data_IF_903439558195
#
_entry.id   IF_903439558195
#
_cell.length_a   1.000
_cell.length_b   1.000
_cell.length_c   1.000
_cell.angle_alpha   90.00
_cell.angle_beta   90.00
_cell.angle_gamma   90.00
#
_symmetry.space_group_name_H-M   'P 1'
#
loop_
_entity.id
_entity.type
_entity.pdbx_description
1 polymer ?
#
# COMPACT_ATOMS: atom_id res chain seq x y z
N UNK A 1 15.93 -10.79 7.74
CA UNK A 1 14.27 -10.29 7.54
C UNK A 1 13.46 -11.65 8.42
N UNK A 2 12.69 -10.88 9.25
CA UNK A 2 12.25 -11.56 10.37
C UNK A 2 10.64 -10.91 9.94
N UNK A 3 9.42 -12.60 10.05
CA UNK A 3 8.28 -12.27 9.92
C UNK A 3 7.81 -11.12 11.01
N UNK A 4 6.55 -10.30 10.26
CA UNK A 4 5.71 -9.38 11.35
C UNK A 4 4.93 -10.33 12.44
N UNK A 5 5.51 -10.44 13.34
CA UNK A 5 4.58 -11.15 14.31
C UNK A 5 2.93 -10.60 14.96
N UNK A 6 2.69 -9.85 13.44
CA UNK A 6 1.34 -9.53 14.12
C UNK A 6 -0.07 -10.49 14.30
N UNK A 7 -0.85 -10.99 14.89
CA UNK A 7 -2.00 -12.14 14.44
C UNK A 7 -2.73 -11.63 13.38
N UNK A 8 -2.79 -10.35 13.00
CA UNK A 8 -3.39 -9.53 11.93
C UNK A 8 -3.03 -10.26 10.28
N UNK A 9 -1.48 -10.24 10.89
CA UNK A 9 -0.93 -10.64 9.21
C UNK A 9 -0.70 -12.35 8.97
N UNK A 10 -1.33 -12.56 7.83
CA UNK A 10 -1.49 -13.77 7.27
C UNK A 10 0.02 -14.76 7.73
N UNK A 11 0.08 -16.13 8.53
CA UNK A 11 0.91 -16.52 8.37
C UNK A 11 1.73 -16.26 6.93
N UNK A 12 3.05 -16.72 7.09
CA UNK A 12 4.33 -16.58 5.78
C UNK A 12 4.27 -18.33 5.06
N UNK A 13 4.21 -18.23 4.14
CA UNK A 13 3.93 -19.55 3.50
C UNK A 13 5.66 -20.36 4.05
N UNK A 14 5.35 -22.07 4.57
CA UNK A 14 6.80 -21.90 4.92
C UNK A 14 7.90 -21.93 3.58
N UNK A 15 7.64 -22.70 2.73
CA UNK A 15 8.18 -22.86 1.37
C UNK A 15 9.24 -21.19 1.34
N UNK A 16 8.16 -20.29 0.89
CA UNK A 16 8.57 -18.73 0.75
C UNK A 16 9.62 -19.08 2.03
N UNK A 17 9.43 -18.85 3.10
CA UNK A 17 10.01 -18.52 4.14
C UNK A 17 11.69 -19.50 4.51
N UNK A 18 11.97 -20.07 3.81
CA UNK A 18 12.76 -21.75 3.95
C UNK A 18 13.44 -20.85 2.84
N UNK A 19 12.87 -20.25 1.49
CA UNK A 19 13.72 -19.62 0.19
C UNK A 19 14.25 -18.46 0.71
N UNK A 20 13.37 -17.68 0.99
CA UNK A 20 13.90 -16.31 1.60
C UNK A 20 14.85 -16.03 2.80
N UNK A 21 15.27 -17.19 3.63
CA UNK A 21 16.26 -17.47 4.38
C UNK A 21 17.69 -17.86 3.57
N UNK A 22 17.48 -18.73 3.18
CA UNK A 22 18.52 -19.12 2.11
C UNK A 22 19.00 -18.36 1.04
N UNK A 23 18.37 -17.30 0.22
CA UNK A 23 18.34 -17.10 -0.56
C UNK A 23 19.49 -16.21 -0.16
N UNK A 24 20.84 -15.78 -1.22
CA UNK A 24 21.83 -14.67 -1.03
C UNK A 24 21.66 -13.30 -0.87
N UNK A 25 21.69 -12.49 0.29
CA UNK A 25 21.41 -11.52 0.09
C UNK A 25 22.41 -10.25 -0.08
N UNK A 26 23.61 -10.67 -0.45
CA UNK A 26 25.27 -9.26 -0.85
C UNK A 26 24.61 -8.57 -1.76
N UNK A 27 24.59 -7.40 -1.60
CA UNK A 27 23.83 -6.09 -2.15
C UNK A 27 24.87 -6.02 -3.27
N UNK A 28 26.37 -6.65 -3.43
CA UNK A 28 27.30 -6.79 -4.60
C UNK A 28 26.18 -7.42 -5.86
N UNK A 29 25.34 -8.21 -5.26
CA UNK A 29 24.27 -9.04 -6.44
C UNK A 29 23.54 -7.80 -6.90
N UNK A 30 23.29 -7.25 -6.18
CA UNK A 30 21.83 -6.40 -6.91
C UNK A 30 22.69 -5.35 -7.94
N UNK A 31 22.07 -5.40 -9.14
CA UNK A 31 22.47 -4.30 -9.66
C UNK A 31 22.74 -2.66 -9.84
N UNK A 32 23.42 -2.25 -9.80
CA UNK A 32 23.47 -0.46 -9.62
C UNK A 32 22.20 0.35 -10.62
N UNK A 33 21.99 -0.60 -11.67
CA UNK A 33 20.69 -0.14 -12.13
C UNK A 33 19.01 -0.36 -11.90
N UNK A 34 19.15 -1.72 -10.50
CA UNK A 34 18.09 -1.60 -10.06
C UNK A 34 16.88 -0.22 -9.84
N UNK A 35 15.86 -0.24 -10.39
CA UNK A 35 15.01 0.74 -10.56
C UNK A 35 14.41 0.53 -9.01
N UNK A 36 14.26 2.37 -8.22
CA UNK A 36 13.69 2.68 -7.34
C UNK A 36 12.59 1.56 -6.39
N UNK A 37 12.78 0.59 -5.71
CA UNK A 37 11.72 0.13 -5.13
C UNK A 37 10.32 0.93 -4.94
N UNK A 38 9.50 0.15 -5.98
CA UNK A 38 7.97 1.20 -6.02
C UNK A 38 7.56 0.18 -6.54
N UNK A 39 5.54 0.63 -5.50
CA UNK A 39 4.58 -0.72 -5.08
C UNK A 39 3.47 -0.08 -5.93
N UNK A 40 2.63 -1.17 -6.89
CA UNK A 40 1.46 -0.75 -6.86
C UNK A 40 0.31 -0.18 -5.23
N UNK A 41 0.76 -1.12 -4.31
CA UNK A 41 -0.54 -1.25 -2.98
C UNK A 41 0.50 -0.85 -1.98
N UNK A 42 0.20 0.31 -0.94
CA UNK A 42 0.83 0.03 -0.06
C UNK A 42 0.98 -1.52 0.80
N UNK A 43 2.41 -1.32 1.36
CA UNK A 43 3.16 -2.47 2.01
C UNK A 43 1.92 -2.70 3.45
N UNK A 44 1.62 -3.95 3.58
CA UNK A 44 0.70 -4.19 4.94
C UNK A 44 1.33 -3.46 6.04
N UNK A 45 2.79 -3.64 6.33
CA UNK A 45 3.69 -3.39 7.35
C UNK A 45 3.23 -1.83 7.86
N UNK A 46 3.03 -0.82 6.97
CA UNK A 46 2.57 0.69 7.49
C UNK A 46 1.09 0.43 8.71
N UNK A 47 0.55 -0.72 8.35
CA UNK A 47 -0.85 -0.54 8.91
C UNK A 47 -0.72 -1.51 11.00
N UNK A 48 0.25 -1.75 10.53
CA UNK A 48 0.49 -3.07 11.59
C UNK A 48 1.45 -2.44 12.78
N UNK A 49 2.33 -1.63 12.02
CA UNK A 49 4.33 -1.60 12.22
C UNK A 49 4.15 -0.28 13.36
N UNK A 50 5.07 -0.17 14.35
CA UNK A 50 5.90 1.55 14.82
C UNK A 50 5.08 2.81 14.84
N UNK A 51 3.95 2.93 14.23
CA UNK A 51 3.26 3.97 14.63
C UNK A 51 2.15 4.46 15.75
N UNK A 52 2.25 5.71 16.01
CA UNK A 52 0.90 5.81 16.79
C UNK A 52 -0.51 5.20 16.54
N UNK A 53 -1.27 5.01 16.80
CA UNK A 53 -2.73 4.22 17.10
C UNK A 53 -3.49 5.13 16.26
N UNK A 54 -3.29 6.49 16.97
CA UNK A 54 -3.95 7.59 15.44
C UNK A 54 -3.43 7.71 13.78
N UNK A 55 -2.62 7.55 13.57
CA UNK A 55 -1.67 7.34 12.63
C UNK A 55 -1.93 5.84 11.65
N UNK A 56 -1.92 5.00 12.75
CA UNK A 56 -2.37 3.74 12.04
C UNK A 56 -3.94 3.76 11.59
N UNK A 57 -5.10 4.34 12.38
CA UNK A 57 -6.03 4.49 12.12
C UNK A 57 -6.21 5.11 10.85
N UNK A 58 -5.55 6.45 11.18
CA UNK A 58 -5.88 7.12 9.56
C UNK A 58 -5.23 6.37 8.11
N UNK A 59 -3.99 5.71 8.27
CA UNK A 59 -3.71 4.82 7.09
C UNK A 59 -4.71 3.89 6.43
N UNK A 60 -5.32 3.07 8.15
CA UNK A 60 -6.71 2.19 7.56
C UNK A 60 -8.01 3.11 6.76
N UNK A 61 -8.09 3.95 7.71
CA UNK A 61 -9.65 4.96 6.70
C UNK A 61 -9.38 4.82 5.43
N UNK A 62 -7.69 6.00 5.23
CA UNK A 62 -7.53 6.84 3.98
C UNK A 62 -7.14 5.52 2.80
N UNK A 63 -6.91 4.05 3.39
CA UNK A 63 -6.74 3.27 2.38
C UNK A 63 -7.87 2.54 2.32
N UNK A 64 -9.00 2.48 2.69
CA UNK A 64 -10.30 1.76 2.76
C UNK A 64 -11.35 2.52 2.14
N UNK A 65 -11.08 3.78 2.40
CA UNK A 65 -11.83 4.87 1.43
C UNK A 65 -11.36 4.82 0.24
N UNK A 66 -10.23 5.22 -0.46
CA UNK A 66 -9.93 4.76 -1.63
C UNK A 66 -9.59 3.40 -2.21
N UNK A 67 -9.47 2.50 -1.83
CA UNK A 67 -9.41 1.28 -2.36
C UNK A 67 -10.09 0.79 -3.84
N UNK A 68 -11.17 0.87 -3.70
CA UNK A 68 -12.22 0.80 -4.60
C UNK A 68 -11.43 1.97 -6.09
N UNK A 69 -11.15 3.09 -5.55
CA UNK A 69 -10.92 3.87 -6.79
C UNK A 69 -9.71 3.57 -7.34
N UNK A 70 -8.57 3.52 -6.50
CA UNK A 70 -7.30 2.70 -6.49
C UNK A 70 -7.35 1.50 -7.42
N UNK A 71 -8.00 0.61 -7.37
CA UNK A 71 -7.95 -0.47 -7.97
C UNK A 71 -8.61 -0.26 -9.56
N UNK A 72 -10.08 1.02 -9.91
CA UNK A 72 -10.05 0.83 -10.79
C UNK A 72 -9.28 1.88 -11.71
N UNK A 73 -8.26 2.55 -10.96
CA UNK A 73 -7.70 3.56 -11.74
C UNK A 73 -6.34 2.71 -11.90
N UNK A 74 -5.62 1.41 -11.21
CA UNK A 74 -4.72 0.29 -11.79
C UNK A 74 -5.41 -0.44 -13.31
N UNK A 75 -6.45 -0.72 -13.00
CA UNK A 75 -7.28 -1.51 -14.11
C UNK A 75 -7.21 -0.47 -15.46
N UNK A 76 -7.75 0.74 -15.38
CA UNK A 76 -8.13 1.69 -16.54
C UNK A 76 -7.24 1.73 -17.30
N UNK A 77 -5.98 2.62 -16.77
CA UNK A 77 -4.52 3.50 -16.92
C UNK A 77 -3.24 2.68 -16.82
N UNK A 78 -2.32 3.14 -17.49
CA UNK A 78 -0.87 2.41 -17.41
C UNK A 78 -0.30 3.50 -16.08
N UNK A 79 -0.72 2.98 -14.94
CA UNK A 79 -0.37 3.79 -13.79
C UNK A 79 1.18 3.13 -13.73
N UNK A 80 1.65 3.72 -12.67
CA UNK A 80 3.38 3.58 -12.61
C UNK A 80 3.43 3.17 -10.76
N UNK A 81 4.10 2.37 -10.76
CA UNK A 81 4.59 2.26 -9.01
C UNK A 81 4.65 3.12 -8.28
N UNK A 82 3.95 2.80 -6.99
CA UNK A 82 3.86 4.21 -6.37
C UNK A 82 5.35 4.13 -5.05
N UNK A 83 6.40 5.08 -5.31
CA UNK A 83 7.39 4.46 -3.99
C UNK A 83 6.60 4.88 -2.78
N UNK A 84 7.32 4.11 -1.36
CA UNK A 84 6.82 3.99 -0.23
C UNK A 84 6.84 4.40 0.76
N UNK A 85 7.55 6.55 0.23
CA UNK A 85 7.18 7.64 0.71
C UNK A 85 5.88 8.72 0.27
N UNK A 86 5.60 8.18 -1.14
CA UNK A 86 4.50 9.02 -1.60
C UNK A 86 3.20 7.80 -0.96
N UNK A 87 3.35 6.85 -1.13
CA UNK A 87 2.16 6.03 -0.28
C UNK A 87 2.11 6.41 1.23
N UNK A 88 3.18 6.58 2.39
CA UNK A 88 2.78 7.26 3.33
C UNK A 88 2.33 8.95 3.39
N UNK A 89 2.92 9.30 2.44
CA UNK A 89 2.19 10.83 2.37
C UNK A 89 0.83 10.89 2.18
N UNK A 90 -0.21 10.03 1.26
CA UNK A 90 -1.20 10.10 1.02
C UNK A 90 -1.81 9.22 1.59
N UNK A 91 -1.37 8.46 2.41
CA UNK A 91 -2.12 7.26 4.03
C UNK A 91 -2.48 8.30 4.90
N UNK A 92 -1.11 9.45 4.99
CA UNK A 92 -1.41 10.09 6.22
C UNK A 92 -2.24 11.64 5.91
N UNK A 93 -3.03 11.64 5.07
CA UNK A 93 -3.58 12.62 4.00
C UNK A 93 -3.01 13.52 3.89
N UNK A 94 -3.55 14.09 2.57
CA UNK A 94 -2.48 15.59 1.44
C UNK A 94 -3.70 16.65 2.10
N UNK A 95 -3.10 17.68 2.69
CA UNK A 95 -3.96 18.50 2.89
C UNK A 95 -4.64 19.45 1.42
N UNK A 96 -5.38 19.86 1.43
CA UNK A 96 -6.18 20.40 0.05
C UNK A 96 -5.34 21.47 -0.50
N UNK A 97 -4.28 22.38 0.59
CA UNK A 97 -3.71 23.80 0.45
C UNK A 97 -1.94 23.03 0.96
N UNK A 98 -1.73 23.27 -0.56
CA UNK A 98 0.17 22.54 -0.19
C UNK A 98 0.42 23.87 -0.15
N UNK A 99 1.37 23.86 0.63
CA UNK A 99 2.63 25.44 0.99
C UNK A 99 3.32 25.52 -0.67
N UNK A 100 3.77 26.32 -0.79
CA UNK A 100 5.29 26.76 -1.73
C UNK A 100 6.72 26.35 -0.63
N UNK A 101 6.90 25.34 -0.64
CA UNK A 101 7.78 25.03 0.34
C UNK A 101 8.29 23.70 -0.34
N UNK A 102 9.93 23.35 -0.05
CA UNK A 102 10.66 22.25 -1.06
C UNK A 102 9.56 20.88 -0.43
N UNK A 103 9.07 21.04 0.75
CA UNK A 103 8.59 19.93 1.66
C UNK A 103 7.10 19.41 0.78
N UNK A 104 6.59 20.88 0.44
CA UNK A 104 5.05 20.90 -0.32
C UNK A 104 5.19 20.66 -1.74
N UNK A 105 6.30 20.92 -2.45
CA UNK A 105 5.93 20.53 -3.73
C UNK A 105 6.55 19.08 -3.73
N UNK A 106 7.23 18.32 -2.72
CA UNK A 106 7.53 16.88 -3.07
C UNK A 106 6.01 16.42 -2.47
N UNK A 107 5.06 17.01 -2.01
CA UNK A 107 3.65 16.48 -1.19
C UNK A 107 2.88 17.05 -2.50
N UNK A 108 3.04 17.61 -3.37
CA UNK A 108 2.14 17.82 -4.74
C UNK A 108 2.77 16.97 -5.81
N UNK A 109 4.04 16.40 -5.65
CA UNK A 109 4.50 15.06 -6.71
C UNK A 109 3.40 13.65 -6.38
N UNK A 110 3.79 13.69 -5.13
CA UNK A 110 2.76 12.91 -3.92
C UNK A 110 1.88 12.59 -4.19
N UNK A 111 0.89 13.99 -4.53
CA UNK A 111 -0.67 14.13 -5.22
C UNK A 111 -0.96 13.31 -6.44
N UNK A 112 0.37 14.23 -6.81
CA UNK A 112 -0.37 13.88 -8.70
C UNK A 112 -0.36 12.24 -9.05
N UNK A 113 0.53 11.67 -8.53
CA UNK A 113 0.33 10.04 -8.53
C UNK A 113 -0.92 9.31 -8.42
N UNK A 114 -1.36 9.95 -7.46
CA UNK A 114 -2.63 9.10 -7.01
C UNK A 114 -4.26 10.27 -8.04
N UNK A 115 -3.87 11.24 -8.02
CA UNK A 115 -4.91 12.18 -9.31
C UNK A 115 -5.71 13.42 -8.34
N UNK A 116 -6.93 13.58 -8.82
CA UNK A 116 -7.53 15.06 -7.89
C UNK A 116 -8.35 13.91 -7.21
N UNK A 117 -8.92 12.98 -8.03
CA UNK A 117 -10.31 12.40 -7.58
C UNK A 117 -9.68 11.30 -6.43
N UNK A 118 -8.94 10.78 -6.43
CA UNK A 118 -8.89 9.70 -5.09
C UNK A 118 -8.24 10.77 -4.00
N UNK A 119 -7.59 11.90 -4.39
CA UNK A 119 -7.11 13.06 -3.27
C UNK A 119 -8.40 13.65 -2.68
N UNK A 120 -9.37 13.55 -3.11
CA UNK A 120 -10.45 14.68 -2.53
C UNK A 120 -11.08 13.51 -2.01
N UNK A 121 -11.44 12.45 -2.11
CA UNK A 121 -11.76 10.97 -1.41
C UNK A 121 -11.52 11.21 -0.18
N UNK A 122 -10.20 11.70 0.37
CA UNK A 122 -9.49 11.48 1.74
C UNK A 122 -10.30 12.79 2.89
N UNK A 123 -10.87 13.94 2.29
CA UNK A 123 -11.56 15.01 2.95
C UNK A 123 -12.99 14.87 2.53
N UNK A 124 -13.48 14.16 1.91
CA UNK A 124 -14.87 14.19 1.99
C UNK A 124 -15.62 12.41 2.43
N UNK A 125 -14.86 12.29 3.38
CA UNK A 125 -14.50 10.88 4.10
C UNK A 125 -16.10 10.28 4.56
N UNK A 126 -16.80 9.31 3.96
CA UNK A 126 -18.16 8.58 3.93
C UNK A 126 -18.65 7.95 5.73
N UNK A 127 -19.11 7.85 6.30
CA UNK A 127 -19.44 6.94 7.71
C UNK A 127 -18.83 5.54 7.24
N UNK A 128 -19.38 5.18 5.82
CA UNK A 128 -18.87 3.67 5.94
C UNK A 128 -18.84 3.38 4.70
N UNK A 129 -17.85 2.53 4.45
CA UNK A 129 -17.49 2.20 3.35
C UNK A 129 -17.87 0.21 3.49
N UNK A 130 -17.51 -0.16 2.22
CA UNK A 130 -18.14 -1.34 1.57
C UNK A 130 -16.26 -2.18 1.32
N UNK A 131 -16.22 -3.07 1.57
CA UNK A 131 -15.25 -3.68 1.86
C UNK A 131 -15.84 -5.48 1.82
N UNK A 132 -15.44 -6.01 0.42
CA UNK A 132 -16.02 -7.21 -0.12
C UNK A 132 -17.75 -7.07 0.49
N UNK A 133 -17.96 -7.97 0.88
CA UNK A 133 -19.42 -8.14 1.64
C UNK A 133 -19.54 -7.90 2.97
N UNK A 134 -18.84 -7.24 3.55
CA UNK A 134 -18.67 -6.45 4.84
C UNK A 134 -19.06 -4.78 4.77
N UNK A 135 -19.79 -4.46 5.49
CA UNK A 135 -19.86 -2.50 5.66
C UNK A 135 -19.38 -2.21 6.64
N UNK A 136 -17.90 -1.37 6.77
CA UNK A 136 -16.86 -1.00 8.08
C UNK A 136 -17.30 0.37 8.04
N UNK A 137 -17.55 0.70 9.14
CA UNK A 137 -17.67 2.10 9.77
C UNK A 137 -16.58 3.00 10.39
N UNK A 138 -16.70 3.60 9.40
CA UNK A 138 -14.75 4.23 9.81
C UNK A 138 -14.43 5.32 11.04
N UNK A 139 -15.76 5.43 11.66
CA UNK A 139 -15.71 6.48 13.01
C UNK A 139 -14.80 5.42 14.25
N UNK A 140 -15.46 3.58 13.70
CA UNK A 140 -14.79 3.08 14.90
C UNK A 140 -13.77 1.90 14.63
N UNK A 141 -12.57 2.38 13.50
CA UNK A 141 -11.35 1.66 13.28
C UNK A 141 -10.72 0.93 14.26
N UNK A 142 -10.63 2.13 15.59
CA UNK A 142 -9.91 1.36 16.63
C UNK A 142 -10.83 0.09 16.74
N UNK A 143 -11.98 -0.25 17.09
CA UNK A 143 -12.31 -1.34 17.42
C UNK A 143 -13.26 -2.51 16.14
N UNK A 144 -11.98 -2.07 15.36
CA UNK A 144 -12.19 -3.12 14.11
C UNK A 144 -11.73 -4.52 14.83
N UNK A 145 -12.75 -5.88 14.25
CA UNK A 145 -12.55 -6.87 14.88
C UNK A 145 -11.09 -7.64 14.14
N UNK A 146 -10.60 -8.36 14.70
CA UNK A 146 -9.37 -9.42 14.51
C UNK A 146 -9.02 -9.55 13.01
N UNK A 147 -10.37 -10.49 12.53
CA UNK A 147 -10.95 -10.91 11.74
C UNK A 147 -10.76 -10.08 10.46
N UNK A 148 -11.53 -8.83 10.87
CA UNK A 148 -11.77 -8.19 9.58
C UNK A 148 -10.30 -7.12 9.12
N UNK A 149 -9.62 -7.20 10.15
CA UNK A 149 -8.63 -6.35 10.05
C UNK A 149 -7.14 -7.40 9.18
N UNK A 150 -7.55 -8.34 9.51
CA UNK A 150 -6.63 -9.87 9.05
C UNK A 150 -7.40 -9.93 7.38
N UNK A 151 -8.64 -10.11 7.07
CA UNK A 151 -9.26 -9.57 5.83
C UNK A 151 -8.13 -8.64 4.79
N UNK A 152 -8.45 -6.92 5.83
CA UNK A 152 -7.49 -6.50 4.91
C UNK A 152 -6.59 -6.29 4.31
N UNK A 153 -5.59 -6.50 5.24
CA UNK A 153 -3.83 -6.92 5.28
C UNK A 153 -3.92 -8.44 4.49
N UNK A 154 -4.54 -9.49 4.25
CA UNK A 154 -4.88 -10.13 3.42
C UNK A 154 -4.82 -9.52 2.10
N UNK A 155 -5.70 -9.23 1.85
CA UNK A 155 -6.22 -8.47 0.53
C UNK A 155 -5.30 -7.52 0.18
N UNK A 156 -4.60 -6.81 0.95
CA UNK A 156 -3.35 -5.90 0.48
C UNK A 156 -2.15 -7.15 -0.07
N UNK A 157 -1.75 -8.02 1.14
CA UNK A 157 -0.65 -9.11 0.36
C UNK A 157 -1.21 -9.92 -0.46
N UNK A 158 -2.19 -9.85 -1.04
CA UNK A 158 -2.46 -10.83 -2.19
C UNK A 158 -2.53 -9.68 -3.56
N UNK A 159 -2.92 -8.84 -3.33
CA UNK A 159 -2.92 -7.61 -4.52
C UNK A 159 -1.50 -7.24 -4.90
N UNK A 160 -0.39 -7.03 -3.53
CA UNK A 160 1.01 -6.75 -3.86
C UNK A 160 1.78 -8.28 -4.35
N UNK A 161 1.17 -9.41 -4.11
CA UNK A 161 1.48 -10.46 -4.60
C UNK A 161 1.63 -10.28 -6.21
N UNK A 162 0.28 -10.10 -6.64
CA UNK A 162 -0.33 -10.45 -8.13
C UNK A 162 0.72 -9.16 -9.22
N UNK A 163 0.73 -8.10 -8.17
CA UNK A 163 1.07 -7.17 -9.39
C UNK A 163 3.02 -7.43 -9.36
N UNK A 164 3.50 -7.47 -8.23
CA UNK A 164 4.90 -7.75 -8.12
C UNK A 164 5.41 -8.91 -8.84
N UNK A 165 4.74 -10.16 -9.37
CA UNK A 165 4.63 -11.65 -9.81
C UNK A 165 4.82 -10.46 -11.41
N UNK A 166 3.38 -10.31 -11.62
CA UNK A 166 3.29 -9.76 -12.96
C UNK A 166 4.48 -8.56 -13.50
N UNK A 167 5.12 -7.67 -12.43
CA UNK A 167 5.85 -6.94 -13.01
C UNK A 167 7.54 -7.82 -13.23
N UNK A 168 7.68 -8.89 -12.30
CA UNK A 168 8.63 -9.77 -12.30
C UNK A 168 8.82 -10.65 -13.37
N UNK A 169 7.24 -10.92 -13.86
CA UNK A 169 7.58 -11.60 -15.76
C UNK A 169 8.00 -10.90 -16.52
N UNK A 170 6.79 -9.89 -16.54
CA UNK A 170 7.70 -8.39 -17.37
C UNK A 170 9.38 -8.25 -17.66
N UNK A 171 9.70 -8.38 -16.13
CA UNK A 171 11.14 -8.08 -16.45
C UNK A 171 11.86 -9.28 -17.05
N UNK A 172 11.67 -10.34 -16.65
CA UNK A 172 11.94 -11.89 -17.00
C UNK A 172 11.60 -11.97 -18.40
N UNK A 173 10.64 -11.82 -18.99
CA UNK A 173 10.55 -11.78 -20.46
C UNK A 173 9.92 -11.06 -21.38
N UNK A 174 10.88 -10.07 -21.25
CA UNK A 174 10.04 -8.83 -21.87
C UNK A 174 9.63 -8.72 -23.22
N UNK A 175 9.81 -9.57 -24.24
CA UNK A 175 9.30 -9.96 -25.49
C UNK A 175 7.90 -10.47 -25.51
N UNK A 176 7.39 -11.06 -24.30
CA UNK A 176 6.11 -11.84 -24.13
C UNK A 176 4.82 -10.43 -23.91
N UNK A 177 5.49 -9.08 -23.74
CA UNK A 177 4.34 -7.69 -23.23
C UNK A 177 4.85 -6.30 -24.20
#
# INVERSE_FOLDING_TARGET
WEDLGNPAIPPAMSAWHTALKDMNKDAKRVSPNVPKVAYFFPSPSLFVRGESPNRQQRYLRNWLVSRAGWITHLSASDASPVIPRSWRDFLNTIPKQISSTFSGDRLRESAALFGPKLISLQHDIPSHVQFWDISISLTDLATIDQMTKSKILWDLYEHNFQFELVALDCVMMPSLW
#
